data_IF_418442622274
#
_entry.id   IF_418442622274
#
_cell.length_a   1.000
_cell.length_b   1.000
_cell.length_c   1.000
_cell.angle_alpha   90.00
_cell.angle_beta   90.00
_cell.angle_gamma   90.00
#
_symmetry.space_group_name_H-M   'P 1'
#
loop_
_entity.id
_entity.type
_entity.pdbx_description
1 polymer ?
#
# COMPACT_ATOMS: atom_id res chain seq x y z
N UNK A 1 -12.78 11.52 -2.14
CA UNK A 1 -11.29 11.51 -1.90
C UNK A 1 -10.97 10.85 -3.27
N UNK A 2 -9.90 11.23 -3.88
CA UNK A 2 -9.01 10.75 -5.02
C UNK A 2 -8.04 9.64 -4.43
N UNK A 3 -7.99 8.36 -5.11
CA UNK A 3 -6.34 7.64 -4.41
C UNK A 3 -5.80 7.56 -5.89
N UNK A 4 -5.27 8.20 -5.97
CA UNK A 4 -4.37 8.09 -7.35
C UNK A 4 -2.59 8.13 -7.14
N UNK A 5 -2.37 7.79 -5.69
CA UNK A 5 -0.76 7.95 -5.35
C UNK A 5 -0.89 6.15 -5.07
N UNK A 6 0.00 5.83 -6.56
CA UNK A 6 0.56 3.87 -6.99
C UNK A 6 1.84 3.79 -5.38
N UNK A 7 1.43 2.65 -5.17
CA UNK A 7 2.42 1.96 -4.26
C UNK A 7 2.70 0.90 -5.37
N UNK A 8 3.83 -0.13 -4.12
CA UNK A 8 4.62 -1.58 -4.93
C UNK A 8 4.64 -2.53 -4.42
N UNK A 9 4.84 -3.33 -4.97
CA UNK A 9 5.39 -4.58 -3.70
C UNK A 9 4.11 -5.67 -3.40
N UNK A 10 2.64 -4.79 -3.82
CA UNK A 10 1.57 -5.64 -3.37
C UNK A 10 1.38 -7.21 -3.59
N UNK A 11 1.58 -7.67 -4.66
CA UNK A 11 1.72 -9.05 -5.06
C UNK A 11 2.39 -9.91 -4.03
N UNK A 12 3.73 -8.93 -3.38
CA UNK A 12 4.37 -9.90 -1.47
C UNK A 12 3.03 -10.26 -0.50
N UNK A 13 2.03 -9.17 -0.96
CA UNK A 13 1.14 -9.48 0.76
C UNK A 13 -0.05 -9.61 0.17
N UNK A 14 -0.42 -10.33 -1.01
CA UNK A 14 -1.51 -10.63 -0.91
C UNK A 14 -2.46 -11.68 -0.09
N UNK A 15 -1.89 -12.29 0.93
CA UNK A 15 -2.97 -12.99 2.23
C UNK A 15 -2.74 -11.98 2.58
N UNK A 16 -1.90 -11.10 3.22
CA UNK A 16 -2.37 -9.90 4.37
C UNK A 16 -3.79 -9.25 3.68
N UNK A 17 -3.61 -8.99 2.22
CA UNK A 17 -4.70 -7.71 2.02
C UNK A 17 -5.46 -8.94 2.01
N UNK A 18 -5.91 -10.20 1.38
CA UNK A 18 -7.43 -10.75 1.91
C UNK A 18 -7.86 -10.98 2.92
N UNK A 19 -7.06 -11.02 4.24
CA UNK A 19 -7.25 -11.22 5.53
C UNK A 19 -8.00 -9.24 6.15
N UNK A 20 -7.33 -8.00 5.46
CA UNK A 20 -8.10 -7.16 5.38
C UNK A 20 -9.68 -6.57 4.91
N UNK A 21 -9.19 -7.30 3.56
CA UNK A 21 -10.39 -6.89 2.50
C UNK A 21 -11.34 -7.50 2.72
N UNK A 22 -10.89 -8.75 2.87
CA UNK A 22 -12.12 -10.60 2.74
C UNK A 22 -11.94 -11.15 1.42
N UNK A 23 -12.38 -12.42 1.52
CA UNK A 23 -12.25 -12.60 0.03
C UNK A 23 -12.47 -12.36 -1.38
N UNK A 24 -11.90 -12.79 -2.27
CA UNK A 24 -12.29 -12.25 -3.45
C UNK A 24 -13.75 -12.86 -3.87
N UNK A 25 -14.35 -11.82 -4.70
CA UNK A 25 -15.73 -12.06 -5.09
C UNK A 25 -15.77 -11.04 -6.47
N UNK A 26 -16.86 -11.25 -7.05
CA UNK A 26 -17.19 -10.95 -8.49
C UNK A 26 -16.87 -9.74 -8.39
N UNK A 27 -17.08 -9.09 -7.72
CA UNK A 27 -16.94 -7.19 -7.59
C UNK A 27 -15.92 -6.92 -7.18
N UNK A 28 -15.01 -6.03 -8.04
CA UNK A 28 -13.51 -5.07 -7.36
C UNK A 28 -14.02 -4.64 -5.96
N UNK A 29 -12.79 -5.16 -4.76
CA UNK A 29 -13.11 -4.48 -3.66
C UNK A 29 -12.65 -2.72 -3.58
N UNK A 30 -13.68 -2.36 -3.01
CA UNK A 30 -13.10 -0.57 -2.76
C UNK A 30 -13.27 -0.74 -0.94
N UNK A 31 -12.29 -0.60 -0.80
CA UNK A 31 -12.75 -0.51 0.80
C UNK A 31 -11.60 0.58 0.94
N UNK A 32 -12.07 1.80 2.04
CA UNK A 32 -11.71 2.67 2.07
C UNK A 32 -11.11 2.61 3.86
N UNK A 33 -9.92 2.67 4.05
CA UNK A 33 -9.20 2.65 5.15
C UNK A 33 -7.76 3.20 5.42
N UNK A 34 -7.51 3.59 6.77
CA UNK A 34 -6.24 4.56 7.13
C UNK A 34 -4.92 3.56 6.39
N UNK A 35 -4.14 4.24 5.96
CA UNK A 35 -2.84 3.17 6.23
C UNK A 35 -1.49 4.00 6.99
N UNK A 36 -0.82 3.32 7.31
CA UNK A 36 0.55 4.12 8.16
C UNK A 36 1.52 3.90 7.16
N UNK A 37 2.27 4.73 6.59
CA UNK A 37 3.56 4.92 5.77
C UNK A 37 4.50 4.95 6.51
N UNK A 38 5.94 4.12 6.79
CA UNK A 38 6.65 4.51 7.81
C UNK A 38 8.21 4.23 7.45
N UNK A 39 9.16 4.68 7.62
CA UNK A 39 10.03 4.19 7.39
C UNK A 39 11.05 3.00 7.60
N UNK A 40 11.69 2.52 7.02
CA UNK A 40 12.16 1.18 7.26
C UNK A 40 13.80 1.04 7.13
N UNK A 41 15.01 1.88 8.07
CA UNK A 41 16.09 2.23 8.06
C UNK A 41 16.93 0.97 7.88
N UNK A 42 16.42 -0.23 8.89
CA UNK A 42 17.18 -1.21 8.86
C UNK A 42 16.52 -2.19 8.22
N UNK A 43 15.97 -1.91 6.96
CA UNK A 43 15.78 -2.95 5.87
C UNK A 43 17.09 -3.60 5.11
N UNK A 44 17.08 -4.86 4.48
CA UNK A 44 18.19 -5.64 4.54
C UNK A 44 18.51 -5.49 2.50
N UNK A 45 17.37 -5.01 2.19
CA UNK A 45 17.29 -4.88 0.77
C UNK A 45 18.15 -3.54 0.42
N UNK A 46 17.34 -2.52 1.13
CA UNK A 46 16.96 -1.16 0.98
C UNK A 46 16.76 0.02 2.29
N UNK A 47 17.80 0.27 2.25
CA UNK A 47 17.81 1.46 3.97
C UNK A 47 16.84 2.78 3.65
N UNK A 48 16.56 3.20 2.72
CA UNK A 48 15.54 4.01 2.23
C UNK A 48 14.01 3.47 1.97
N UNK A 49 13.68 2.37 2.11
CA UNK A 49 13.00 1.77 2.58
C UNK A 49 11.59 2.36 2.98
N UNK A 50 10.37 2.12 2.35
CA UNK A 50 9.36 3.13 3.24
C UNK A 50 7.79 1.96 2.99
N UNK A 51 7.57 1.84 4.11
CA UNK A 51 6.67 0.59 4.40
C UNK A 51 5.29 0.94 4.31
N UNK A 52 4.44 0.34 3.73
CA UNK A 52 2.77 0.90 4.01
C UNK A 52 2.58 -0.37 4.53
N UNK A 53 1.48 -0.03 5.96
CA UNK A 53 0.97 -1.07 6.52
C UNK A 53 -0.59 -0.36 6.74
N UNK A 54 -1.29 -1.55 6.63
CA UNK A 54 -3.01 -1.10 7.13
C UNK A 54 -3.24 -2.65 8.22
N UNK A 55 -3.80 -2.07 9.01
CA UNK A 55 -4.45 -2.65 10.40
C UNK A 55 -2.94 -3.66 11.23
N UNK A 56 -1.80 -3.00 11.10
CA UNK A 56 -0.69 -3.72 11.64
C UNK A 56 0.03 -4.57 10.51
N UNK A 57 -0.09 -4.54 9.29
CA UNK A 57 -0.10 -5.85 8.03
C UNK A 57 0.65 -4.72 6.63
N UNK A 58 1.77 -5.56 7.18
CA UNK A 58 2.04 -4.72 5.67
C UNK A 58 2.16 -5.14 4.59
N UNK A 59 1.38 -4.04 3.65
CA UNK A 59 0.68 -4.29 2.21
C UNK A 59 1.44 -4.28 0.89
N UNK A 60 2.78 -3.16 1.08
CA UNK A 60 3.47 -2.76 0.05
C UNK A 60 4.32 -1.89 0.74
N UNK A 61 4.68 -1.43 -0.61
CA UNK A 61 6.07 -0.03 0.07
C UNK A 61 5.69 1.05 -0.87
N UNK A 62 6.21 2.07 -0.55
CA UNK A 62 6.54 3.31 -1.65
C UNK A 62 7.59 2.87 -2.75
N UNK A 63 7.28 2.73 -4.31
CA UNK A 63 8.40 2.74 -4.77
C UNK A 63 9.79 3.15 -4.48
N UNK A 64 11.18 2.28 -5.43
CA UNK A 64 12.39 2.38 -4.61
C UNK A 64 12.82 4.27 -4.98
N UNK A 65 12.32 4.81 -6.37
CA UNK A 65 12.47 6.16 -6.48
C UNK A 65 11.58 7.06 -5.55
N UNK A 66 11.11 6.84 -5.11
CA UNK A 66 9.76 7.51 -4.15
C UNK A 66 10.37 7.54 -3.11
N UNK A 67 11.33 6.66 -2.66
CA UNK A 67 11.58 5.90 -0.71
C UNK A 67 13.15 6.58 -1.25
N UNK A 68 13.45 7.14 -2.16
CA UNK A 68 15.09 7.61 -2.27
C UNK A 68 15.07 9.11 -2.44
N UNK A 69 13.45 9.54 -2.72
CA UNK A 69 13.32 11.05 -2.75
C UNK A 69 13.21 11.69 -1.41
N UNK A 70 12.65 10.78 -0.28
CA UNK A 70 12.49 10.68 1.21
C UNK A 70 13.89 10.65 1.83
N UNK A 71 14.63 10.11 1.24
CA UNK A 71 16.42 9.30 2.33
C UNK A 71 16.59 10.42 3.17
N UNK A 72 17.28 10.44 4.16
CA UNK A 72 17.62 10.73 5.60
C UNK A 72 16.12 11.72 6.23
N UNK A 73 15.07 11.24 5.82
CA UNK A 73 13.71 11.95 6.44
C UNK A 73 13.59 10.54 7.18
N UNK A 74 12.38 10.79 8.39
CA UNK A 74 12.17 10.20 9.11
C UNK A 74 10.64 9.60 9.10
N UNK A 75 10.10 9.18 8.61
CA UNK A 75 8.35 8.95 8.05
C UNK A 75 7.94 8.34 8.78
N UNK A 76 6.52 8.47 9.10
CA UNK A 76 5.87 8.11 10.22
C UNK A 76 4.15 8.60 10.12
N UNK A 77 3.53 8.66 9.16
CA UNK A 77 2.03 9.08 8.58
C UNK A 77 1.10 8.17 8.76
N UNK A 78 0.22 8.70 8.93
CA UNK A 78 -1.45 7.70 8.89
C UNK A 78 -2.09 8.79 7.83
N UNK A 79 -2.24 7.66 6.63
CA UNK A 79 -3.05 8.70 5.23
C UNK A 79 -4.17 7.57 4.59
N UNK A 80 -5.43 7.95 4.27
CA UNK A 80 -6.23 7.33 3.42
C UNK A 80 -5.83 6.85 2.56
N UNK A 81 -6.52 5.79 2.64
CA UNK A 81 -5.74 4.76 1.58
C UNK A 81 -6.93 3.67 0.60
N UNK A 82 -7.05 2.93 -0.03
CA UNK A 82 -8.03 1.77 -0.52
C UNK A 82 -7.42 0.90 -0.90
N UNK A 83 -7.70 -0.14 -0.70
CA UNK A 83 -7.72 -1.61 -1.08
C UNK A 83 -8.94 -1.70 -2.41
N UNK A 84 -8.32 -1.96 -3.55
CA UNK A 84 -9.38 -2.27 -5.01
C UNK A 84 -9.09 -3.71 -4.90
N UNK A 85 -9.30 -3.97 -6.52
CA UNK A 85 -8.95 -5.37 -6.94
C UNK A 85 -9.81 -6.47 -5.95
N UNK A 86 -8.70 -7.52 -6.15
CA UNK A 86 -9.64 -8.72 -4.99
C UNK A 86 -10.44 -9.32 -5.86
N UNK A 87 -10.47 -9.28 -7.25
CA UNK A 87 -12.25 -9.95 -7.99
C UNK A 87 -11.92 -11.29 -8.44
N UNK A 88 -13.19 -11.74 -8.59
CA UNK A 88 -12.50 -13.30 -8.95
C UNK A 88 -14.47 -13.99 -9.82
N UNK A 89 -13.84 -14.20 -10.69
CA UNK A 89 -15.02 -15.19 -11.68
C UNK A 89 -14.87 -16.00 -12.56
N UNK A 90 -15.96 -16.77 -13.01
CA UNK A 90 -15.74 -18.05 -13.64
C UNK A 90 -14.34 -18.19 -14.69
N UNK A 91 -14.22 -17.08 -15.19
CA UNK A 91 -13.19 -17.04 -16.26
C UNK A 91 -11.79 -16.11 -15.92
N UNK A 92 -11.76 -15.50 -14.63
CA UNK A 92 -10.54 -14.94 -14.32
C UNK A 92 -10.63 -13.66 -13.38
N UNK A 93 -9.35 -14.28 -12.39
CA UNK A 93 -9.26 -13.04 -11.14
C UNK A 93 -7.92 -12.05 -11.18
N UNK A 94 -8.25 -10.70 -10.33
CA UNK A 94 -7.35 -9.88 -9.92
C UNK A 94 -6.58 -9.72 -8.96
N UNK A 95 -5.38 -9.63 -8.92
CA UNK A 95 -5.02 -9.34 -7.51
C UNK A 95 -5.32 -7.96 -6.71
N UNK A 96 -5.39 -7.79 -5.45
CA UNK A 96 -5.55 -6.93 -4.55
C UNK A 96 -4.48 -5.92 -4.97
N UNK A 97 -4.89 -4.54 -4.70
CA UNK A 97 -3.64 -3.80 -4.48
C UNK A 97 -4.35 -2.86 -4.09
N UNK A 98 -3.42 -1.28 -3.63
CA UNK A 98 -3.24 -0.42 -2.93
C UNK A 98 -2.86 1.09 -3.36
N UNK A 99 -4.25 1.61 -2.94
CA UNK A 99 -3.39 3.14 -3.67
C UNK A 99 -3.61 4.12 -2.09
N UNK A 100 -2.60 5.10 -1.95
CA UNK A 100 -2.75 6.21 -0.90
C UNK A 100 -3.44 7.36 -1.52
N UNK A 101 -4.09 7.97 -0.59
CA UNK A 101 -5.28 9.10 -0.96
C UNK A 101 -4.03 10.40 -0.43
N UNK A 102 -3.21 10.56 -1.13
CA UNK A 102 -2.40 11.98 -1.18
C UNK A 102 -1.70 12.36 -2.71
N UNK A 103 -1.57 13.64 -2.93
CA UNK A 103 -1.22 14.50 -3.89
C UNK A 103 0.01 13.98 -4.33
N UNK A 104 1.01 14.14 -3.37
CA UNK A 104 2.29 13.94 -3.33
C UNK A 104 2.99 13.69 -1.71
N UNK A 105 4.79 13.54 -2.05
CA UNK A 105 5.49 12.81 -1.18
C UNK A 105 5.82 13.70 -0.08
N UNK A 106 4.98 14.97 -0.40
CA UNK A 106 5.48 16.49 0.51
C UNK A 106 4.50 16.31 1.74
N UNK A 107 3.15 14.78 1.70
CA UNK A 107 2.25 14.66 2.67
C UNK A 107 2.52 13.91 3.43
N UNK A 108 3.67 13.62 3.70
CA UNK A 108 4.53 12.32 4.53
C UNK A 108 5.72 12.58 5.12
N UNK A 109 5.85 14.45 4.49
CA UNK A 109 6.74 14.78 5.61
C UNK A 109 6.12 15.82 6.52
#
# INVERSE_FOLDING_TARGET
MEYLFDIVGEQSYQANLRKIAGPKQERSKYVEIMARVVSEPFNAYDNNAVKIEINGLTVGYLSRDDAKLLAGKVINQTVPALINGGWLDDNSEGSYGVKLGIQSLNELI
#
